data_IF_876626473090
#
_entry.id   IF_876626473090
#
_cell.length_a   1.000
_cell.length_b   1.000
_cell.length_c   1.000
_cell.angle_alpha   90.00
_cell.angle_beta   90.00
_cell.angle_gamma   90.00
#
_symmetry.space_group_name_H-M   'P 1'
#
loop_
_entity.id
_entity.type
_entity.pdbx_description
1 polymer ?
#
# COMPACT_ATOMS: atom_id res chain seq x y z
N UNK A 1 -2.22 -13.67 0.59
CA UNK A 1 -1.71 -13.04 -0.60
C UNK A 1 -0.37 -12.62 0.11
N UNK A 2 0.72 -12.92 -0.87
CA UNK A 2 2.11 -12.30 -0.85
C UNK A 2 2.68 -11.02 -1.65
N UNK A 3 3.00 -9.88 -1.33
CA UNK A 3 3.21 -8.94 -2.37
C UNK A 3 4.59 -9.34 -2.69
N UNK A 4 5.50 -9.93 -2.43
CA UNK A 4 6.73 -9.94 -3.17
C UNK A 4 7.32 -11.49 -2.90
N UNK A 5 7.78 -12.20 -3.77
CA UNK A 5 8.77 -13.46 -3.46
C UNK A 5 9.93 -13.31 -2.67
N UNK A 6 10.50 -11.78 -2.26
CA UNK A 6 11.83 -12.02 -1.47
C UNK A 6 11.41 -10.95 -0.59
N UNK A 7 12.23 -10.76 0.48
CA UNK A 7 12.11 -9.13 1.41
C UNK A 7 12.47 -7.95 0.58
N UNK A 8 11.90 -7.27 0.45
CA UNK A 8 12.11 -5.93 0.04
C UNK A 8 13.24 -5.01 0.59
N UNK A 9 13.53 -4.09 0.02
CA UNK A 9 14.65 -2.89 0.29
C UNK A 9 13.69 -2.15 0.70
N UNK A 10 14.39 -1.22 2.02
CA UNK A 10 13.70 -0.03 2.13
C UNK A 10 13.72 1.03 0.89
N UNK A 11 11.86 1.74 0.60
CA UNK A 11 12.39 2.64 -0.53
C UNK A 11 10.87 1.74 -1.19
N UNK A 12 11.16 0.49 -1.48
CA UNK A 12 10.39 -0.64 -2.17
C UNK A 12 8.86 0.04 -2.16
N UNK A 13 7.95 0.12 -3.38
CA UNK A 13 6.65 0.37 -3.64
C UNK A 13 5.89 -0.29 -4.08
N UNK A 14 4.58 -0.73 -3.43
CA UNK A 14 3.56 -1.71 -4.37
C UNK A 14 2.63 -1.29 -4.25
N UNK A 15 1.67 -1.76 -5.30
CA UNK A 15 0.15 -1.14 -5.70
C UNK A 15 -0.80 -2.72 -5.26
N UNK A 16 -1.68 -2.69 -4.15
CA UNK A 16 -2.38 -3.24 -4.01
C UNK A 16 -3.78 -3.29 -4.65
N UNK A 17 -4.70 -4.66 -5.46
CA UNK A 17 -5.43 -4.28 -6.31
C UNK A 17 -6.71 -3.66 -6.15
N UNK A 18 -6.86 -3.29 -4.83
CA UNK A 18 -7.96 -2.25 -4.15
C UNK A 18 -8.03 -1.00 -4.56
N UNK A 19 -6.26 -0.41 -5.00
CA UNK A 19 -5.86 0.31 -5.00
C UNK A 19 -4.81 0.83 -3.67
N UNK A 20 -5.11 0.31 -3.31
CA UNK A 20 -3.87 0.83 -1.72
C UNK A 20 -2.40 0.66 -1.92
N UNK A 21 -1.69 1.96 -2.11
CA UNK A 21 -0.51 1.96 -2.13
C UNK A 21 0.40 1.51 -1.05
N UNK A 22 1.75 1.17 -1.03
CA UNK A 22 2.39 0.82 -0.01
C UNK A 22 3.94 1.26 -0.15
N UNK A 23 4.44 1.78 0.93
CA UNK A 23 6.17 1.94 0.68
C UNK A 23 6.85 1.25 1.66
N UNK A 24 7.87 0.47 1.58
CA UNK A 24 8.42 0.03 2.51
C UNK A 24 9.65 0.90 3.39
N UNK A 25 9.10 1.44 4.38
CA UNK A 25 10.01 2.26 5.34
C UNK A 25 11.66 1.94 5.72
N UNK A 26 11.24 1.11 6.39
CA UNK A 26 12.31 0.31 7.05
C UNK A 26 12.03 -1.37 6.54
N UNK A 27 13.17 -1.88 6.24
CA UNK A 27 13.16 -3.21 6.15
C UNK A 27 14.87 -3.99 6.38
N UNK A 28 14.82 -5.22 7.42
CA UNK A 28 16.06 -6.17 7.68
C UNK A 28 15.99 -7.10 6.45
N UNK A 29 17.30 -7.85 6.63
CA UNK A 29 17.22 -8.63 5.46
C UNK A 29 16.61 -10.07 6.26
N UNK A 30 15.86 -9.78 6.83
CA UNK A 30 14.95 -10.97 7.45
C UNK A 30 13.19 -10.80 7.12
N UNK A 31 13.06 -9.34 7.33
CA UNK A 31 11.79 -9.18 7.49
C UNK A 31 11.27 -7.18 7.14
N UNK A 32 10.49 -7.25 6.62
CA UNK A 32 9.58 -5.34 6.76
C UNK A 32 9.52 -5.75 8.17
N UNK A 33 10.02 -4.41 9.00
CA UNK A 33 9.58 -3.78 10.14
C UNK A 33 8.44 -2.61 10.34
N UNK A 34 8.32 -1.47 9.46
CA UNK A 34 7.90 -0.88 9.01
C UNK A 34 6.99 -0.49 7.67
N UNK A 35 5.91 0.00 7.44
CA UNK A 35 5.37 0.41 6.04
C UNK A 35 4.72 1.56 6.69
N UNK A 36 4.75 2.36 5.22
CA UNK A 36 4.08 3.50 5.06
C UNK A 36 2.25 3.26 4.17
N UNK A 37 1.37 3.44 4.36
CA UNK A 37 0.24 2.89 3.99
C UNK A 37 -0.67 4.34 2.80
N UNK A 38 -1.10 4.41 1.96
CA UNK A 38 -1.94 5.14 1.31
C UNK A 38 -2.59 4.57 0.87
N UNK A 39 -4.62 4.89 1.36
CA UNK A 39 -5.42 4.38 1.86
C UNK A 39 -5.95 4.21 -0.13
N UNK A 40 -6.91 3.21 -0.65
CA UNK A 40 -7.12 3.54 -1.64
C UNK A 40 -7.96 4.89 -2.12
N UNK A 41 -7.92 5.43 -3.33
CA UNK A 41 -9.04 6.60 -3.63
C UNK A 41 -10.29 6.27 -3.22
N UNK A 42 -11.06 6.88 -2.64
CA UNK A 42 -12.25 6.90 -2.40
C UNK A 42 -12.83 6.91 -3.72
N UNK A 43 -13.47 5.49 -4.07
CA UNK A 43 -14.30 5.66 -5.44
C UNK A 43 -15.09 6.88 -4.94
N UNK A 44 -15.32 7.72 -6.20
CA UNK A 44 -16.26 8.55 -6.11
C UNK A 44 -18.05 7.71 -5.53
N UNK A 45 -18.35 8.41 -3.80
CA UNK A 45 -19.35 7.23 -3.84
C UNK A 45 -20.68 8.40 -4.51
N UNK A 46 -21.27 8.11 -5.37
CA UNK A 46 -22.32 8.81 -6.21
C UNK A 46 -23.57 8.47 -4.77
N UNK A 47 -23.02 9.24 -4.13
CA UNK A 47 -24.14 10.15 -3.06
C UNK A 47 -23.88 11.05 -2.45
N UNK A 48 -23.81 11.96 -3.52
CA UNK A 48 -23.62 13.50 -3.60
C UNK A 48 -24.51 14.40 -4.77
N UNK A 49 -25.75 13.19 -5.22
CA UNK A 49 -26.56 13.95 -5.53
C UNK A 49 -27.61 13.69 -4.88
N UNK A 50 -27.86 15.20 -4.32
CA UNK A 50 -28.60 15.70 -3.29
C UNK A 50 -28.09 17.15 -2.20
N UNK A 51 -27.62 18.17 -2.86
CA UNK A 51 -27.30 19.37 -1.78
C UNK A 51 -27.53 20.28 -2.78
#
# INVERSE_FOLDING_TARGET
LQLAQAIPEAGAEFTLPDGTRLQVVEASQRRVRRVRLWPPPKKPSEDEESA
#
